data_IF_057278825586
#
_entry.id   IF_057278825586
#
_cell.length_a   1.000
_cell.length_b   1.000
_cell.length_c   1.000
_cell.angle_alpha   90.00
_cell.angle_beta   90.00
_cell.angle_gamma   90.00
#
_symmetry.space_group_name_H-M   'P 1'
#
loop_
_entity.id
_entity.type
_entity.pdbx_description
1 polymer ?
#
# COMPACT_ATOMS: atom_id res chain seq x y z
N UNK A 1 38.78 -14.85 -19.55
CA UNK A 1 37.88 -13.59 -20.78
C UNK A 1 36.39 -14.59 -20.63
N UNK A 2 35.13 -13.66 -20.35
CA UNK A 2 34.29 -14.37 -20.03
C UNK A 2 33.17 -14.56 -20.52
N UNK A 3 32.41 -15.95 -20.75
CA UNK A 3 31.38 -16.60 -21.49
C UNK A 3 30.15 -15.93 -22.06
N UNK A 4 30.29 -14.94 -20.85
CA UNK A 4 28.70 -13.54 -20.77
C UNK A 4 29.03 -12.83 -22.45
N UNK A 5 30.67 -12.70 -22.06
CA UNK A 5 30.88 -11.11 -23.46
C UNK A 5 30.55 -12.48 -24.93
N UNK A 6 31.17 -12.94 -24.68
CA UNK A 6 30.54 -13.94 -25.98
C UNK A 6 29.58 -14.26 -26.37
N UNK A 7 28.47 -14.35 -25.60
CA UNK A 7 27.02 -14.45 -25.99
C UNK A 7 26.44 -13.16 -26.04
N UNK A 8 27.14 -12.43 -25.58
CA UNK A 8 26.38 -10.78 -25.96
C UNK A 8 26.56 -10.28 -27.32
N UNK A 9 27.95 -10.78 -27.48
CA UNK A 9 28.29 -10.50 -28.81
C UNK A 9 28.11 -10.93 -30.05
N UNK A 10 27.64 -12.53 -29.47
CA UNK A 10 26.55 -13.22 -30.67
C UNK A 10 25.20 -12.94 -31.13
N UNK A 11 24.45 -12.13 -29.81
CA UNK A 11 23.52 -11.74 -29.72
C UNK A 11 23.07 -10.29 -30.72
N UNK A 12 23.93 -9.63 -30.62
CA UNK A 12 24.54 -8.12 -31.23
C UNK A 12 24.82 -8.64 -32.75
N UNK A 13 25.15 -9.66 -32.62
CA UNK A 13 25.49 -9.92 -34.02
C UNK A 13 24.82 -10.37 -35.26
N UNK A 14 23.70 -11.36 -33.95
CA UNK A 14 22.66 -11.83 -34.94
C UNK A 14 21.53 -10.73 -34.71
N UNK A 15 21.32 -9.82 -34.39
CA UNK A 15 20.49 -8.44 -34.10
C UNK A 15 21.11 -7.29 -35.28
N UNK A 16 22.32 -7.43 -35.50
CA UNK A 16 22.45 -6.30 -36.80
C UNK A 16 22.44 -6.96 -37.88
N UNK A 17 22.36 -8.18 -38.46
CA UNK A 17 21.87 -9.16 -39.32
C UNK A 17 20.84 -8.99 -39.76
N UNK A 18 19.90 -9.71 -38.53
CA UNK A 18 18.12 -8.82 -38.79
C UNK A 18 17.90 -7.61 -39.42
N UNK A 19 18.64 -6.63 -39.19
CA UNK A 19 18.20 -5.03 -39.35
C UNK A 19 18.62 -5.02 -40.12
N UNK A 20 19.79 -5.78 -40.74
CA UNK A 20 20.28 -5.58 -42.13
C UNK A 20 19.15 -6.27 -43.33
N UNK A 21 19.01 -7.59 -42.50
CA UNK A 21 17.81 -8.09 -43.38
C UNK A 21 16.27 -7.39 -43.65
N UNK A 22 16.41 -6.83 -42.65
CA UNK A 22 15.20 -6.05 -42.71
C UNK A 22 15.50 -5.05 -43.86
N UNK A 23 16.33 -4.15 -43.62
CA UNK A 23 16.54 -3.17 -44.51
C UNK A 23 16.57 -3.59 -46.01
N UNK A 24 17.06 -4.51 -46.69
CA UNK A 24 17.23 -5.09 -47.76
C UNK A 24 16.28 -6.07 -48.57
N UNK A 25 14.98 -5.91 -47.32
CA UNK A 25 14.12 -6.60 -48.41
C UNK A 25 14.04 -7.77 -48.40
N UNK A 26 15.03 -8.69 -48.35
CA UNK A 26 14.84 -10.06 -48.51
C UNK A 26 13.69 -10.99 -47.98
N UNK A 27 12.91 -11.83 -48.72
CA UNK A 27 12.24 -12.67 -47.87
C UNK A 27 13.44 -14.42 -46.95
N UNK A 28 13.11 -14.28 -46.11
CA UNK A 28 13.86 -15.31 -45.34
C UNK A 28 13.21 -16.35 -45.49
N UNK A 29 13.84 -17.25 -45.92
CA UNK A 29 14.34 -18.72 -46.23
C UNK A 29 14.17 -19.26 -45.04
N UNK A 30 13.11 -19.48 -44.44
CA UNK A 30 12.84 -20.00 -43.12
C UNK A 30 13.08 -21.55 -43.98
N UNK A 31 14.29 -21.97 -43.54
CA UNK A 31 15.07 -23.51 -43.92
C UNK A 31 14.04 -23.82 -42.76
N UNK A 32 12.98 -24.92 -42.91
CA UNK A 32 12.14 -25.96 -41.71
C UNK A 32 13.21 -26.89 -41.74
N UNK A 33 14.23 -26.63 -40.85
CA UNK A 33 14.67 -27.50 -39.91
C UNK A 33 13.37 -28.25 -39.01
N UNK A 34 12.76 -29.32 -40.05
CA UNK A 34 11.93 -30.06 -39.17
C UNK A 34 12.36 -30.83 -37.84
N UNK A 35 12.47 -29.82 -37.05
CA UNK A 35 13.33 -30.43 -35.77
C UNK A 35 11.88 -31.00 -34.94
N UNK A 36 11.71 -32.84 -34.73
CA UNK A 36 10.32 -32.87 -34.28
C UNK A 36 9.85 -32.97 -32.86
N UNK A 37 10.97 -32.15 -32.39
CA UNK A 37 10.69 -31.99 -30.82
C UNK A 37 10.32 -30.09 -29.91
N UNK A 38 10.43 -29.60 -31.11
CA UNK A 38 9.03 -28.14 -30.81
C UNK A 38 7.93 -27.94 -31.55
N UNK A 39 7.22 -28.53 -30.58
CA UNK A 39 5.93 -28.35 -30.39
C UNK A 39 5.88 -27.12 -29.70
N UNK A 40 5.33 -26.29 -30.20
CA UNK A 40 4.71 -24.66 -29.54
C UNK A 40 3.53 -25.13 -29.05
N UNK A 41 3.14 -24.36 -27.74
CA UNK A 41 2.36 -24.75 -27.18
C UNK A 41 0.59 -23.99 -28.10
N UNK A 42 1.12 -23.51 -28.54
CA UNK A 42 -0.11 -23.52 -29.84
C UNK A 42 -0.75 -24.09 -30.62
N UNK A 43 0.47 -24.70 -30.82
CA UNK A 43 -0.39 -26.64 -32.17
C UNK A 43 -0.48 -27.64 -31.65
N UNK A 44 -0.44 -27.55 -30.20
CA UNK A 44 -1.19 -28.71 -29.14
C UNK A 44 -2.27 -28.18 -28.91
N UNK A 45 -2.43 -27.13 -28.58
CA UNK A 45 -3.98 -26.41 -27.89
C UNK A 45 -4.55 -26.75 -29.76
N UNK A 46 -4.02 -26.24 -30.57
CA UNK A 46 -5.03 -26.25 -32.17
C UNK A 46 -5.22 -27.83 -32.24
N UNK A 47 -4.37 -28.76 -32.23
CA UNK A 47 -4.94 -30.14 -32.69
C UNK A 47 -5.43 -30.79 -31.03
N UNK A 48 -5.32 -30.36 -30.06
CA UNK A 48 -6.68 -30.80 -28.84
C UNK A 48 -8.20 -30.14 -29.36
N UNK A 49 -8.23 -28.98 -30.13
CA UNK A 49 -9.85 -28.43 -30.46
C UNK A 49 -10.39 -29.70 -31.55
N UNK A 50 -9.97 -30.65 -32.00
CA UNK A 50 -10.68 -31.45 -33.12
C UNK A 50 -11.48 -32.45 -32.66
N UNK A 51 -11.50 -33.24 -31.59
CA UNK A 51 -12.14 -34.24 -30.87
C UNK A 51 -12.66 -33.76 -29.42
N UNK A 52 -13.70 -33.29 -29.27
CA UNK A 52 -14.96 -32.97 -29.06
C UNK A 52 -15.29 -33.87 -27.99
N UNK A 53 -15.23 -33.57 -26.52
CA UNK A 53 -16.07 -33.71 -25.19
C UNK A 53 -15.83 -32.99 -24.17
N UNK A 54 -16.71 -31.95 -23.62
CA UNK A 54 -17.03 -31.24 -22.38
C UNK A 54 -15.67 -31.10 -21.87
N UNK A 55 -14.95 -30.21 -21.96
CA UNK A 55 -14.07 -29.53 -20.56
C UNK A 55 -13.31 -27.96 -21.35
N UNK A 56 -14.06 -27.07 -20.68
CA UNK A 56 -13.79 -25.60 -21.10
C UNK A 56 -11.93 -25.24 -20.90
N UNK A 57 -11.38 -24.39 -21.13
CA UNK A 57 -10.15 -24.00 -20.65
C UNK A 57 -10.35 -23.81 -19.07
N UNK A 58 -9.84 -24.93 -18.35
CA UNK A 58 -9.94 -24.55 -16.53
C UNK A 58 -8.63 -24.02 -16.58
N UNK A 59 -8.71 -22.45 -16.61
CA UNK A 59 -7.58 -21.49 -16.17
C UNK A 59 -7.46 -21.85 -14.48
N UNK A 60 -5.99 -22.08 -14.17
CA UNK A 60 -5.49 -22.49 -12.82
C UNK A 60 -6.64 -21.40 -11.86
N UNK A 61 -7.47 -22.07 -11.07
CA UNK A 61 -7.77 -20.71 -10.29
C UNK A 61 -6.35 -19.66 -9.69
N UNK A 62 -6.52 -18.34 -10.19
CA UNK A 62 -5.57 -17.21 -9.85
C UNK A 62 -5.43 -17.75 -8.60
N UNK A 63 -3.84 -18.10 -8.50
CA UNK A 63 -3.81 -18.55 -6.66
C UNK A 63 -4.02 -17.75 -5.97
N UNK A 64 -5.25 -17.29 -5.70
CA UNK A 64 -5.34 -15.63 -4.83
C UNK A 64 -4.20 -15.84 -3.43
N UNK A 65 -3.09 -15.11 -4.25
CA UNK A 65 -2.28 -14.72 -3.16
C UNK A 65 -2.83 -13.85 -2.19
N UNK A 66 -3.00 -14.76 -0.77
CA UNK A 66 -3.33 -14.26 0.17
C UNK A 66 -2.33 -13.05 0.47
N UNK A 67 -2.42 -11.86 -0.04
CA UNK A 67 -2.38 -10.81 0.52
C UNK A 67 -1.64 -10.45 1.94
N UNK A 68 -0.54 -10.41 1.94
CA UNK A 68 0.32 -10.63 3.70
C UNK A 68 -0.39 -9.25 4.22
N UNK A 69 -1.31 -8.47 3.46
CA UNK A 69 -2.15 -7.22 3.81
C UNK A 69 -2.42 -6.77 5.82
N UNK A 70 -3.15 -7.62 6.41
CA UNK A 70 -3.12 -8.50 7.27
C UNK A 70 -1.60 -8.31 8.40
N UNK A 71 -0.80 -8.45 7.62
CA UNK A 71 0.69 -8.92 8.23
C UNK A 71 1.61 -7.15 8.38
N UNK A 72 1.22 -6.69 7.20
CA UNK A 72 1.73 -5.19 7.07
C UNK A 72 0.81 -4.35 8.04
N UNK A 73 -0.35 -4.70 8.23
CA UNK A 73 -1.70 -4.21 9.02
C UNK A 73 -0.94 -4.24 10.58
N UNK A 74 -0.70 -5.62 10.70
CA UNK A 74 -0.14 -5.54 12.11
C UNK A 74 1.08 -5.57 12.21
N UNK A 75 2.16 -5.23 11.83
CA UNK A 75 3.70 -4.67 11.84
C UNK A 75 2.88 -3.17 11.96
N UNK A 76 2.94 -2.34 10.87
CA UNK A 76 2.51 -1.21 10.86
C UNK A 76 1.27 -0.57 12.22
N UNK A 77 0.31 -1.37 12.46
CA UNK A 77 -0.41 -1.06 13.81
C UNK A 77 0.69 -1.71 14.97
N UNK A 78 1.17 -2.29 15.53
CA UNK A 78 2.46 -2.80 16.07
C UNK A 78 3.28 -1.44 15.84
N UNK A 79 3.70 -1.11 15.54
CA UNK A 79 4.94 -0.09 15.13
C UNK A 79 4.81 1.42 15.61
N UNK A 80 3.43 1.60 15.01
CA UNK A 80 2.77 2.85 15.62
C UNK A 80 2.15 2.48 17.29
N UNK A 81 1.95 1.45 17.77
CA UNK A 81 1.75 1.17 19.12
C UNK A 81 2.90 1.73 19.99
N UNK A 82 3.93 0.55 19.67
CA UNK A 82 5.55 1.12 20.06
C UNK A 82 5.34 2.79 20.29
N UNK A 83 5.53 3.63 19.23
CA UNK A 83 5.71 4.70 19.26
C UNK A 83 5.30 5.44 20.59
N UNK A 84 3.50 5.02 20.21
CA UNK A 84 2.96 5.69 20.97
C UNK A 84 3.32 5.19 22.60
N UNK A 85 3.71 4.32 22.57
CA UNK A 85 4.01 3.55 24.25
C UNK A 85 4.95 4.01 24.83
N UNK A 86 6.22 4.28 23.99
CA UNK A 86 7.41 5.46 24.04
C UNK A 86 7.18 6.74 24.66
N UNK A 87 5.96 6.96 23.64
CA UNK A 87 6.10 8.22 23.63
C UNK A 87 5.43 9.26 25.15
N UNK A 88 4.48 8.26 25.62
CA UNK A 88 3.42 8.12 27.08
C UNK A 88 4.63 7.74 28.27
N UNK A 89 5.44 6.74 27.81
CA UNK A 89 6.50 6.60 29.05
C UNK A 89 7.28 8.02 29.32
N UNK A 90 7.68 8.64 28.76
CA UNK A 90 8.54 9.94 28.32
C UNK A 90 8.06 10.67 28.94
N UNK A 91 6.36 10.57 28.67
CA UNK A 91 5.75 11.98 29.14
C UNK A 91 5.19 12.03 30.34
N UNK A 92 5.50 10.48 31.34
CA UNK A 92 4.82 10.46 32.63
C UNK A 92 6.47 10.60 33.20
N UNK A 93 7.27 9.94 33.06
CA UNK A 93 8.54 10.18 33.53
C UNK A 93 8.79 11.78 33.94
N UNK A 94 8.22 12.39 32.72
CA UNK A 94 8.26 13.94 32.62
C UNK A 94 7.43 14.67 33.94
N UNK A 95 6.07 14.63 34.11
CA UNK A 95 4.97 14.40 34.72
C UNK A 95 5.08 14.16 36.18
N UNK A 96 6.19 13.09 36.84
CA UNK A 96 6.33 12.72 37.62
C UNK A 96 6.91 13.55 38.46
N UNK A 97 8.37 13.72 37.49
CA UNK A 97 9.24 15.17 38.42
C UNK A 97 9.01 16.20 38.58
N UNK A 98 8.12 16.75 37.22
CA UNK A 98 7.42 17.84 37.51
C UNK A 98 6.68 17.78 38.97
N UNK A 99 5.64 16.54 39.18
CA UNK A 99 4.95 16.78 40.18
C UNK A 99 5.52 16.88 41.45
N UNK A 100 6.91 16.17 41.81
CA UNK A 100 7.62 16.13 42.73
C UNK A 100 8.12 17.71 42.80
N UNK A 101 8.86 17.88 41.66
CA UNK A 101 9.70 19.66 41.94
C UNK A 101 8.53 20.24 42.08
N UNK A 102 7.36 20.89 41.77
CA UNK A 102 6.64 21.29 41.98
C UNK A 102 5.58 21.77 43.17
N UNK A 103 5.64 20.34 43.73
CA UNK A 103 5.24 19.76 45.10
C UNK A 103 6.16 20.56 46.37
N UNK A 104 7.51 20.47 46.10
CA UNK A 104 8.82 20.58 47.08
C UNK A 104 8.40 22.89 46.84
N UNK A 105 8.13 23.23 45.82
CA UNK A 105 8.12 24.16 45.52
C UNK A 105 6.71 25.30 46.20
N UNK A 106 5.73 24.18 46.93
CA UNK A 106 4.77 24.78 47.30
C UNK A 106 3.74 25.61 45.71
N UNK A 107 4.07 25.20 44.62
CA UNK A 107 3.59 26.26 43.15
C UNK A 107 2.67 24.88 42.53
N UNK A 108 2.03 23.47 42.81
CA UNK A 108 1.21 23.18 42.23
C UNK A 108 0.26 23.58 41.49
N UNK A 109 -0.42 24.74 41.17
CA UNK A 109 -1.38 25.30 41.18
C UNK A 109 -1.02 25.85 39.44
N UNK A 110 0.37 26.25 39.37
CA UNK A 110 0.87 26.41 37.85
C UNK A 110 1.03 25.70 37.27
N UNK A 111 1.16 23.95 37.57
CA UNK A 111 1.39 23.05 36.82
C UNK A 111 0.31 22.37 36.69
N UNK A 112 -0.86 22.25 37.39
CA UNK A 112 -2.11 21.67 37.34
C UNK A 112 -2.72 23.15 35.71
N UNK A 113 -2.69 24.30 36.02
CA UNK A 113 -2.88 25.24 35.02
C UNK A 113 -2.07 25.32 33.93
N UNK A 114 -1.09 24.93 33.42
CA UNK A 114 -0.44 24.50 32.76
C UNK A 114 -0.53 23.45 31.71
N UNK A 115 -1.22 22.46 32.37
CA UNK A 115 -1.58 20.77 32.44
C UNK A 115 -2.96 21.34 31.66
N UNK A 116 -3.38 21.87 31.93
CA UNK A 116 -4.98 22.06 31.65
C UNK A 116 -4.89 22.42 30.51
N UNK A 117 -3.56 23.98 30.01
CA UNK A 117 -3.86 24.99 28.69
C UNK A 117 -3.21 24.05 27.77
N UNK A 118 -2.34 22.87 28.23
CA UNK A 118 -1.96 22.08 27.04
C UNK A 118 -2.89 21.27 26.45
N UNK A 119 -3.79 20.39 27.66
CA UNK A 119 -4.95 19.36 27.34
C UNK A 119 -5.61 19.64 26.37
N UNK A 120 -5.93 21.42 26.70
CA UNK A 120 -7.30 21.98 25.80
C UNK A 120 -6.69 22.43 24.39
N UNK A 121 -5.31 23.01 24.66
CA UNK A 121 -4.76 23.41 23.06
C UNK A 121 -4.67 22.43 22.16
N UNK A 122 -4.30 21.14 22.82
CA UNK A 122 -4.13 20.06 22.31
C UNK A 122 -5.68 19.51 21.58
N UNK A 123 -6.74 19.66 22.54
CA UNK A 123 -7.77 19.35 22.54
C UNK A 123 -8.60 19.91 20.84
N UNK A 124 -8.15 21.32 21.25
CA UNK A 124 -8.61 22.42 20.17
C UNK A 124 -8.03 22.04 18.92
N UNK A 125 -6.36 21.78 18.38
CA UNK A 125 -6.02 21.32 17.92
C UNK A 125 -6.50 19.92 17.12
N UNK A 126 -6.74 19.25 17.90
CA UNK A 126 -7.03 17.96 17.43
C UNK A 126 -8.88 17.75 17.24
N UNK A 127 -9.70 18.84 17.55
CA UNK A 127 -10.97 18.63 17.14
C UNK A 127 -11.06 19.63 15.40
N UNK A 128 -10.05 20.55 15.74
CA UNK A 128 -9.97 21.78 14.71
C UNK A 128 -9.76 20.70 13.07
N UNK A 129 -8.60 19.78 13.80
CA UNK A 129 -8.23 18.92 11.74
C UNK A 129 -9.47 17.61 12.24
N UNK A 130 -9.84 16.89 13.26
CA UNK A 130 -10.56 16.01 13.40
C UNK A 130 -12.04 16.18 12.46
N UNK A 131 -12.78 17.09 12.93
CA UNK A 131 -14.19 17.17 12.91
C UNK A 131 -14.51 17.62 11.15
N UNK A 132 -13.83 18.75 10.84
CA UNK A 132 -13.77 19.02 9.09
C UNK A 132 -13.46 17.43 8.52
N UNK A 133 -12.43 16.87 8.61
CA UNK A 133 -11.98 15.94 8.09
C UNK A 133 -12.92 14.87 8.53
N UNK A 134 -13.29 14.67 9.51
CA UNK A 134 -14.58 13.22 8.98
C UNK A 134 -15.94 13.68 8.78
N UNK A 135 -16.48 14.69 9.02
CA UNK A 135 -17.47 15.90 8.15
C UNK A 135 -17.07 15.48 6.48
N UNK A 136 -16.00 15.83 6.40
CA UNK A 136 -15.74 15.62 4.37
C UNK A 136 -15.85 14.51 3.88
N UNK A 137 -15.36 13.27 5.11
CA UNK A 137 -15.58 11.47 4.55
C UNK A 137 -16.81 11.13 4.63
N UNK A 138 -17.82 11.89 5.65
CA UNK A 138 -19.32 11.63 5.59
C UNK A 138 -20.17 11.70 4.49
N UNK A 139 -19.77 13.28 4.20
CA UNK A 139 -20.21 13.78 2.92
C UNK A 139 -20.02 12.96 1.80
N UNK A 140 -18.62 12.67 1.51
CA UNK A 140 -18.32 12.05 0.34
C UNK A 140 -19.21 10.85 0.44
N UNK A 141 -19.40 9.72 1.40
CA UNK A 141 -20.05 8.89 1.76
C UNK A 141 -21.46 8.81 1.23
N UNK A 142 -21.99 9.71 1.41
CA UNK A 142 -23.09 10.08 1.31
C UNK A 142 -23.65 10.48 -0.45
N UNK A 143 -22.61 11.01 -0.73
CA UNK A 143 -23.19 12.05 -2.23
C UNK A 143 -22.85 10.65 -3.28
N UNK A 144 -21.71 9.54 -2.91
CA UNK A 144 -21.22 8.44 -3.95
C UNK A 144 -22.39 7.63 -4.25
N UNK A 145 -23.06 7.31 -5.06
CA UNK A 145 -23.48 6.74 -5.66
C UNK A 145 -23.01 5.27 -5.30
N UNK A 146 -23.65 4.21 -4.96
CA UNK A 146 -23.09 2.86 -4.82
C UNK A 146 -22.90 2.26 -5.75
N UNK A 147 -21.60 2.32 -6.76
CA UNK A 147 -21.49 1.67 -8.41
C UNK A 147 -21.83 0.24 -7.97
N UNK A 148 -22.78 -0.44 -8.43
CA UNK A 148 -22.81 -1.58 -8.48
C UNK A 148 -21.67 -2.57 -9.04
N UNK A 149 -20.95 -3.36 -8.05
CA UNK A 149 -20.10 -4.26 -8.57
C UNK A 149 -20.15 -4.23 -9.65
N UNK A 150 -18.98 -3.62 -10.14
CA UNK A 150 -18.70 -3.93 -11.69
C UNK A 150 -18.39 -5.68 -11.71
N UNK A 151 -19.05 -6.37 -11.96
CA UNK A 151 -18.80 -7.97 -12.62
C UNK A 151 -17.87 -7.60 -13.84
N UNK A 152 -16.38 -7.12 -13.58
CA UNK A 152 -15.61 -7.68 -15.24
C UNK A 152 -15.63 -9.10 -15.52
N UNK A 153 -16.20 -9.45 -15.84
CA UNK A 153 -15.86 -10.97 -16.52
C UNK A 153 -15.90 -11.93 -15.35
N UNK A 154 -16.99 -12.07 -14.32
CA UNK A 154 -17.55 -13.18 -13.35
C UNK A 154 -16.49 -13.23 -12.53
N UNK A 155 -15.64 -11.87 -12.00
CA UNK A 155 -14.60 -11.71 -10.68
C UNK A 155 -15.58 -10.90 -10.07
N UNK A 156 -15.77 -11.68 -8.91
CA UNK A 156 -16.73 -10.57 -7.72
C UNK A 156 -15.46 -9.81 -6.89
N UNK A 157 -15.35 -8.81 -7.24
CA UNK A 157 -14.74 -7.88 -6.46
C UNK A 157 -14.78 -7.93 -5.09
N UNK A 158 -13.99 -7.80 -3.43
CA UNK A 158 -14.30 -7.91 -2.28
C UNK A 158 -14.80 -6.41 -2.18
N UNK A 159 -16.22 -5.97 -1.96
CA UNK A 159 -16.18 -4.32 -1.18
C UNK A 159 -15.15 -3.51 -0.53
N UNK A 160 -13.87 -3.33 -1.70
CA UNK A 160 -13.04 -2.25 -0.91
C UNK A 160 -13.59 -0.70 -0.43
N UNK A 161 -14.62 -0.62 -0.14
CA UNK A 161 -15.04 0.89 -0.37
C UNK A 161 -15.32 0.86 1.44
N UNK A 162 -15.31 -0.03 2.06
CA UNK A 162 -15.44 -0.08 3.96
C UNK A 162 -14.15 -0.20 4.12
N UNK A 163 -12.98 -0.93 3.85
CA UNK A 163 -11.31 -0.81 3.94
C UNK A 163 -10.91 0.82 3.79
N UNK A 164 -11.06 1.26 2.68
CA UNK A 164 -10.48 2.30 2.39
C UNK A 164 -11.21 3.52 3.13
N UNK A 165 -12.62 3.75 3.73
CA UNK A 165 -13.43 4.57 4.56
C UNK A 165 -12.78 3.97 6.37
N UNK A 166 -12.73 2.88 6.16
CA UNK A 166 -12.04 2.82 7.57
C UNK A 166 -10.57 3.24 7.56
N UNK A 167 -9.52 2.70 6.74
CA UNK A 167 -8.49 3.33 6.70
C UNK A 167 -8.40 4.48 6.64
N UNK A 168 -8.86 5.51 5.57
CA UNK A 168 -9.27 7.20 5.73
C UNK A 168 -9.25 7.85 7.03
N UNK A 169 -9.80 7.08 7.88
CA UNK A 169 -10.73 7.70 9.51
C UNK A 169 -9.41 7.16 9.84
N UNK A 170 -8.47 6.16 9.87
CA UNK A 170 -7.25 5.84 11.24
C UNK A 170 -6.38 6.84 10.70
N UNK A 171 -6.44 7.09 9.25
CA UNK A 171 -5.21 8.10 8.80
C UNK A 171 -5.67 9.53 9.23
N UNK A 172 -6.61 9.88 9.34
CA UNK A 172 -7.30 11.49 9.63
C UNK A 172 -7.02 11.50 11.54
N UNK A 173 -7.36 10.30 11.69
CA UNK A 173 -7.06 10.32 13.32
C UNK A 173 -5.36 10.38 14.05
N UNK A 174 -5.13 9.87 13.01
CA UNK A 174 -3.42 9.97 13.16
C UNK A 174 -3.21 11.41 13.07
N UNK A 175 -3.19 11.92 11.83
CA UNK A 175 -3.00 13.24 11.61
C UNK A 175 -3.62 14.58 12.66
N UNK A 176 -4.58 13.87 13.11
CA UNK A 176 -5.06 15.15 14.27
C UNK A 176 -4.66 14.79 15.40
N UNK A 177 -4.42 13.63 15.79
CA UNK A 177 -3.44 13.30 17.02
C UNK A 177 -1.79 14.26 16.67
N UNK A 178 -1.21 14.34 15.33
CA UNK A 178 0.03 14.71 15.13
C UNK A 178 -0.33 16.40 15.42
N UNK A 179 -1.32 16.78 14.92
CA UNK A 179 -1.86 18.23 14.81
C UNK A 179 -2.02 18.98 16.24
N UNK A 180 -2.45 18.14 17.44
CA UNK A 180 -3.14 18.50 18.45
C UNK A 180 -1.74 18.34 19.34
N UNK A 181 -1.06 17.21 18.71
CA UNK A 181 0.50 17.38 19.61
C UNK A 181 1.03 18.86 19.85
N UNK A 182 1.43 18.81 18.02
CA UNK A 182 2.30 20.17 17.72
C UNK A 182 1.88 21.65 18.40
N UNK A 183 0.09 21.52 18.43
CA UNK A 183 -0.14 23.34 19.07
C UNK A 183 0.17 22.95 20.50
N UNK A 184 0.01 21.80 21.18
CA UNK A 184 0.12 21.79 22.82
C UNK A 184 1.70 22.02 23.28
N UNK A 185 2.60 21.98 22.27
CA UNK A 185 4.36 21.92 22.31
C UNK A 185 4.52 23.21 22.18
N UNK A 186 4.24 24.35 20.96
CA UNK A 186 4.48 25.03 20.17
C UNK A 186 4.43 26.40 20.75
N UNK A 187 3.72 26.14 21.95
CA UNK A 187 3.36 27.85 22.91
C UNK A 187 4.43 28.17 23.73
N UNK A 188 5.62 27.37 24.03
CA UNK A 188 6.75 27.72 25.31
C UNK A 188 8.23 28.90 24.28
N UNK A 189 7.95 28.77 23.03
CA UNK A 189 8.63 29.37 22.23
C UNK A 189 8.11 31.18 22.26
#
# INVERSE_FOLDING_TARGET
>A
MSSWFDKLLDELQRRQAEADAQREGRPFERREREDPRNVTPLDQARRAGRRGNGGGPTFPPAAGGDVPWRRYLVIGGGFVLVLVVLALLGGVVNLITDVMWYGELGRRDVLTTRLWAQVSLFGIGFAAMLVPTLVSIWVARRIVPQAPVRQLGGIELPDASRVIGIGLTVVAVLLALGSGAAWSGNWET
#
